data_IF_986640669586
#
_entry.id   IF_986640669586
#
_cell.length_a   1.000
_cell.length_b   1.000
_cell.length_c   1.000
_cell.angle_alpha   90.00
_cell.angle_beta   90.00
_cell.angle_gamma   90.00
#
_symmetry.space_group_name_H-M   'P 1'
#
loop_
_entity.id
_entity.type
_entity.pdbx_description
1 polymer ?
#
# COMPACT_ATOMS: atom_id res chain seq x y z
N UNK A 1 -66.88 -12.16 7.85
CA UNK A 1 -66.32 -12.18 8.62
C UNK A 1 -65.06 -11.62 8.64
N UNK A 2 -65.06 -10.71 8.99
CA UNK A 2 -63.85 -9.83 8.85
C UNK A 2 -62.89 -9.67 9.59
N UNK A 3 -61.19 -9.80 8.95
CA UNK A 3 -60.19 -10.27 9.26
C UNK A 3 -59.80 -8.95 10.37
N UNK A 4 -59.86 -8.99 11.73
CA UNK A 4 -60.01 -8.18 12.61
C UNK A 4 -58.18 -8.56 13.22
N UNK A 5 -57.70 -9.64 12.69
CA UNK A 5 -56.60 -10.35 13.43
C UNK A 5 -54.97 -9.53 12.15
N UNK A 6 -55.71 -8.94 11.62
CA UNK A 6 -54.72 -8.32 10.40
C UNK A 6 -54.34 -6.98 10.57
N UNK A 7 -55.67 -6.43 11.06
CA UNK A 7 -54.67 -4.68 11.36
C UNK A 7 -54.37 -4.79 13.11
N UNK A 8 -54.41 -5.87 13.81
CA UNK A 8 -53.55 -5.73 15.11
C UNK A 8 -51.80 -6.22 14.58
N UNK A 9 -52.03 -7.18 13.78
CA UNK A 9 -50.54 -7.81 13.30
C UNK A 9 -49.55 -6.59 12.53
N UNK A 10 -50.10 -6.14 11.71
CA UNK A 10 -49.59 -4.76 11.31
C UNK A 10 -49.59 -4.02 12.09
N UNK A 11 -50.05 -3.61 13.13
CA UNK A 11 -49.67 -2.51 14.23
C UNK A 11 -48.87 -3.15 15.26
N UNK A 12 -48.43 -4.09 15.24
CA UNK A 12 -47.02 -4.90 15.97
C UNK A 12 -46.26 -4.29 15.35
N UNK A 13 -46.02 -4.98 13.83
CA UNK A 13 -45.05 -4.79 12.82
C UNK A 13 -44.56 -3.37 12.70
N UNK A 14 -45.39 -2.60 12.84
CA UNK A 14 -44.97 -0.73 12.94
C UNK A 14 -44.26 -0.43 13.96
N UNK A 15 -44.93 -0.92 15.20
CA UNK A 15 -44.46 -0.95 16.15
C UNK A 15 -42.89 -1.27 16.69
N UNK A 16 -42.72 -2.47 16.21
CA UNK A 16 -41.40 -3.21 16.51
C UNK A 16 -40.32 -2.57 15.09
N UNK A 17 -40.98 -1.97 14.22
CA UNK A 17 -39.94 -1.18 13.14
C UNK A 17 -39.80 0.03 13.10
N UNK A 18 -40.55 0.98 13.89
CA UNK A 18 -39.94 1.68 15.10
C UNK A 18 -38.92 1.42 15.99
N UNK A 19 -39.34 0.72 16.21
CA UNK A 19 -38.06 0.80 17.85
C UNK A 19 -36.78 0.41 17.29
N UNK A 20 -36.78 -0.91 15.97
CA UNK A 20 -35.61 -1.01 15.40
C UNK A 20 -35.10 -0.20 14.76
N UNK A 21 -35.84 0.78 14.08
CA UNK A 21 -35.40 2.34 13.75
C UNK A 21 -34.80 2.95 14.30
N UNK A 22 -35.51 3.08 15.62
CA UNK A 22 -35.05 4.20 16.85
C UNK A 22 -33.80 3.93 17.51
N UNK A 23 -33.49 2.06 17.72
CA UNK A 23 -32.77 1.42 18.16
C UNK A 23 -31.11 1.91 17.39
N UNK A 24 -31.54 1.21 16.19
CA UNK A 24 -30.60 1.90 14.87
C UNK A 24 -30.03 3.40 14.49
N UNK A 25 -30.85 4.23 15.38
CA UNK A 25 -30.40 5.53 14.64
C UNK A 25 -29.47 6.17 16.29
N UNK A 26 -30.02 5.85 17.74
CA UNK A 26 -29.85 5.89 18.79
C UNK A 26 -28.13 5.58 18.26
N UNK A 27 -27.80 3.81 18.39
CA UNK A 27 -26.84 3.25 17.87
C UNK A 27 -25.69 4.16 17.33
N UNK A 28 -26.35 4.45 15.69
CA UNK A 28 -25.43 4.73 14.61
C UNK A 28 -25.20 6.54 15.22
N UNK A 29 -25.72 7.07 15.95
CA UNK A 29 -25.79 8.64 16.19
C UNK A 29 -24.62 8.54 17.74
N UNK A 30 -24.57 7.43 18.45
CA UNK A 30 -23.28 6.87 19.71
C UNK A 30 -22.50 6.95 19.15
N UNK A 31 -22.02 6.15 18.17
CA UNK A 31 -21.19 5.82 17.51
C UNK A 31 -20.46 6.42 16.42
N UNK A 32 -21.05 7.59 16.40
CA UNK A 32 -20.55 8.57 15.48
C UNK A 32 -19.70 9.67 15.83
N UNK A 33 -21.07 10.29 17.36
CA UNK A 33 -20.06 11.07 18.18
C UNK A 33 -18.75 10.48 18.83
N UNK A 34 -18.64 8.94 19.62
CA UNK A 34 -17.28 8.18 19.57
C UNK A 34 -16.11 8.79 18.81
N UNK A 35 -17.01 8.25 17.71
CA UNK A 35 -15.93 8.10 16.68
C UNK A 35 -15.46 9.60 16.67
N UNK A 36 -16.32 10.99 16.19
CA UNK A 36 -15.89 12.85 16.16
C UNK A 36 -15.11 12.54 17.29
N UNK A 37 -15.24 12.16 18.83
CA UNK A 37 -14.47 12.74 20.01
C UNK A 37 -12.82 11.54 19.60
N UNK A 38 -12.98 10.59 19.23
CA UNK A 38 -11.42 9.72 19.17
C UNK A 38 -10.58 10.89 17.74
N UNK A 39 -11.15 11.19 16.97
CA UNK A 39 -10.40 12.07 16.15
C UNK A 39 -9.91 13.39 16.56
N UNK A 40 -10.95 14.10 17.18
CA UNK A 40 -10.67 14.93 17.86
C UNK A 40 -9.43 15.12 19.51
N UNK A 41 -9.53 13.79 19.86
CA UNK A 41 -8.68 13.52 20.99
C UNK A 41 -7.18 13.78 20.45
N UNK A 42 -6.38 14.51 21.50
CA UNK A 42 -4.91 14.63 20.76
C UNK A 42 -4.21 13.39 20.58
N UNK A 43 -3.16 13.67 19.78
CA UNK A 43 -2.44 12.56 18.78
C UNK A 43 -2.23 11.65 20.28
N UNK A 44 -2.05 9.79 20.06
CA UNK A 44 -0.90 9.14 21.18
C UNK A 44 0.53 9.64 20.71
N UNK A 45 1.00 9.88 19.67
CA UNK A 45 2.22 9.96 19.34
C UNK A 45 2.79 11.57 19.06
N UNK A 46 4.32 11.62 19.45
CA UNK A 46 4.83 13.29 19.70
C UNK A 46 4.51 14.06 17.87
N UNK A 47 4.04 14.84 18.35
CA UNK A 47 4.08 15.85 16.85
C UNK A 47 4.69 16.99 17.18
N UNK A 48 5.65 17.15 16.20
CA UNK A 48 5.79 18.19 15.97
C UNK A 48 5.48 19.82 15.73
N UNK A 49 6.27 20.68 16.58
CA UNK A 49 5.30 21.94 16.46
C UNK A 49 5.02 22.42 14.93
N UNK A 50 4.51 23.13 14.06
CA UNK A 50 4.77 23.69 12.61
C UNK A 50 4.69 22.92 12.09
N UNK A 51 4.85 23.14 10.30
CA UNK A 51 4.11 22.82 8.98
C UNK A 51 5.50 21.55 8.87
N UNK A 52 5.22 20.61 8.07
CA UNK A 52 6.28 19.49 8.00
C UNK A 52 7.29 20.42 6.54
N UNK A 53 8.38 20.24 6.65
CA UNK A 53 9.23 20.66 5.35
C UNK A 53 10.04 18.76 4.86
N UNK A 54 9.70 18.14 4.00
CA UNK A 54 9.97 16.96 3.39
C UNK A 54 11.60 17.75 2.84
N UNK A 55 12.89 17.04 3.76
CA UNK A 55 13.85 17.45 3.78
C UNK A 55 14.74 16.04 3.38
N UNK A 56 15.53 15.67 2.74
CA UNK A 56 16.50 14.84 2.75
C UNK A 56 16.90 14.10 3.64
N UNK A 57 17.42 12.79 4.08
CA UNK A 57 17.45 11.77 4.86
C UNK A 57 16.41 11.61 5.92
N UNK A 58 14.93 11.36 5.63
CA UNK A 58 13.90 11.63 6.01
C UNK A 58 12.90 10.60 5.71
N UNK A 59 11.97 9.73 6.72
CA UNK A 59 10.92 8.14 5.85
C UNK A 59 9.82 9.14 6.40
N UNK A 60 9.08 9.23 5.29
CA UNK A 60 7.71 9.31 4.86
C UNK A 60 6.83 7.77 5.50
N UNK A 61 5.80 8.59 5.82
CA UNK A 61 4.21 7.09 6.28
C UNK A 61 3.56 7.54 6.28
N UNK A 62 2.45 6.67 6.46
CA UNK A 62 1.32 7.21 7.12
C UNK A 62 1.18 7.19 8.44
N UNK A 63 0.77 7.93 8.89
CA UNK A 63 0.39 7.83 10.44
C UNK A 63 -0.73 7.53 10.81
N UNK A 64 -0.80 6.39 12.27
CA UNK A 64 -1.60 5.78 12.09
C UNK A 64 -1.83 5.34 13.89
N UNK A 65 -1.24 6.96 14.51
CA UNK A 65 -1.53 7.22 15.53
C UNK A 65 -3.05 7.94 15.95
N UNK A 66 -3.56 6.51 16.94
CA UNK A 66 -5.22 7.58 17.18
C UNK A 66 -5.28 9.03 17.86
N UNK A 67 -6.33 9.43 17.12
CA UNK A 67 -6.63 11.18 17.65
C UNK A 67 -6.35 12.08 16.22
N UNK A 68 -5.63 12.94 16.59
CA UNK A 68 -5.46 14.07 15.97
C UNK A 68 -4.29 13.48 14.92
N UNK A 69 -4.47 13.85 13.62
CA UNK A 69 -3.87 13.17 12.43
C UNK A 69 -3.43 12.01 11.91
N UNK A 70 -5.04 11.05 12.48
CA UNK A 70 -4.73 9.69 12.16
C UNK A 70 -4.98 9.73 10.53
N UNK A 71 -4.31 8.83 9.68
CA UNK A 71 -4.23 8.73 8.32
C UNK A 71 -3.54 9.82 7.59
N UNK A 72 -3.03 10.63 8.12
CA UNK A 72 -1.84 11.92 7.64
C UNK A 72 -1.16 11.15 7.30
N UNK A 73 -0.16 12.47 6.53
CA UNK A 73 0.95 11.84 5.61
C UNK A 73 2.03 12.58 6.89
N UNK A 74 2.73 11.40 7.78
CA UNK A 74 3.73 11.77 8.78
C UNK A 74 5.27 11.83 8.18
N UNK A 75 5.95 12.71 8.70
CA UNK A 75 7.67 12.84 8.50
C UNK A 75 8.08 12.50 10.15
N UNK A 76 9.71 11.47 9.67
CA UNK A 76 10.60 11.60 10.92
C UNK A 76 11.91 11.93 9.97
N UNK A 77 13.01 12.64 10.57
CA UNK A 77 14.41 12.47 10.05
C UNK A 77 14.73 10.51 10.53
N UNK A 78 15.67 10.63 9.58
CA UNK A 78 16.03 8.67 9.58
C UNK A 78 17.40 9.22 11.26
N UNK A 79 17.96 10.19 11.30
CA UNK A 79 18.54 10.45 12.45
C UNK A 79 17.83 10.42 14.04
N UNK A 80 16.58 10.13 13.79
CA UNK A 80 15.79 10.16 15.33
C UNK A 80 14.36 9.74 14.91
N UNK A 81 14.32 8.26 14.09
CA UNK A 81 12.97 7.68 13.56
C UNK A 81 11.68 7.99 14.90
N UNK A 82 12.67 7.80 16.19
CA UNK A 82 11.68 7.62 17.49
C UNK A 82 11.26 8.71 17.72
N UNK A 83 11.71 10.22 17.43
CA UNK A 83 11.26 11.48 17.24
C UNK A 83 9.94 11.80 16.92
N UNK A 84 9.54 13.14 17.65
CA UNK A 84 7.97 13.72 17.72
C UNK A 84 8.11 14.13 15.57
N UNK A 85 6.99 13.55 15.15
CA UNK A 85 6.82 13.64 14.18
C UNK A 85 6.10 14.92 13.21
N UNK A 86 6.57 15.30 12.28
CA UNK A 86 5.88 15.95 11.47
C UNK A 86 4.61 16.02 10.74
N UNK A 87 3.85 16.64 10.53
CA UNK A 87 2.24 15.98 9.78
C UNK A 87 2.20 16.98 8.86
N UNK A 88 1.41 16.44 7.79
CA UNK A 88 0.74 16.88 6.35
C UNK A 88 -0.26 16.76 6.75
N UNK A 89 -1.09 17.56 6.31
CA UNK A 89 -2.50 18.18 6.34
C UNK A 89 -3.05 17.06 5.44
N UNK A 90 -2.74 16.14 4.61
CA UNK A 90 -2.93 15.23 3.87
C UNK A 90 -3.17 14.24 4.28
N UNK A 91 -4.66 13.29 3.69
CA UNK A 91 -4.37 12.07 4.42
C UNK A 91 -4.14 11.07 3.31
N UNK A 92 -3.41 9.84 2.94
CA UNK A 92 -3.43 8.70 2.39
C UNK A 92 -3.40 7.39 2.70
N UNK A 93 -4.06 6.57 2.16
CA UNK A 93 -4.51 5.22 2.64
C UNK A 93 -2.67 4.23 2.34
N UNK A 94 -2.24 5.13 0.85
CA UNK A 94 -0.87 4.54 0.29
C UNK A 94 0.21 5.99 0.35
N UNK A 95 1.00 6.06 0.62
CA UNK A 95 2.41 6.84 0.17
C UNK A 95 3.65 6.54 -0.40
N UNK A 96 4.48 7.13 -1.04
CA UNK A 96 5.57 7.62 -1.70
C UNK A 96 6.25 8.57 -1.80
N UNK A 97 7.76 8.73 -1.77
CA UNK A 97 8.11 10.01 -2.55
C UNK A 97 9.48 10.08 -2.49
N UNK A 98 10.03 11.16 -2.75
CA UNK A 98 11.40 11.12 -3.40
C UNK A 98 11.71 12.74 -2.66
N UNK A 99 12.67 13.62 -2.90
CA UNK A 99 13.03 14.94 -2.20
C UNK A 99 12.17 15.77 -3.50
N UNK A 100 11.70 15.42 -4.88
CA UNK A 100 10.67 16.41 -5.29
C UNK A 100 9.35 16.15 -5.23
N UNK A 101 9.25 15.00 -4.98
CA UNK A 101 7.66 14.65 -5.40
C UNK A 101 7.24 13.57 -4.60
N UNK A 102 5.84 13.66 -3.52
CA UNK A 102 5.47 12.71 -2.93
C UNK A 102 4.01 12.32 -4.05
N UNK A 103 3.73 10.92 -3.79
CA UNK A 103 2.54 10.43 -4.59
C UNK A 103 1.78 9.99 -3.03
N UNK A 104 0.46 10.37 -3.15
CA UNK A 104 -0.60 9.87 -2.14
C UNK A 104 -1.63 9.37 -2.70
N UNK A 105 -1.76 7.76 -2.53
CA UNK A 105 -2.86 7.16 -3.02
C UNK A 105 -3.96 7.61 -1.55
N UNK A 106 -5.37 7.75 -2.19
CA UNK A 106 -6.36 7.99 -1.55
C UNK A 106 -8.11 7.88 -1.96
N UNK A 107 -8.62 7.47 -0.48
CA UNK A 107 -10.57 6.84 -1.01
C UNK A 107 -10.91 8.19 -0.49
N UNK A 108 -11.78 8.41 -1.46
CA UNK A 108 -12.53 9.74 -0.97
C UNK A 108 -13.78 9.47 -0.71
N UNK A 109 -14.23 8.66 0.50
CA UNK A 109 -15.35 8.88 1.19
C UNK A 109 -16.27 9.48 1.03
N UNK A 110 -17.58 9.60 0.21
CA UNK A 110 -18.92 10.51 0.38
C UNK A 110 -20.10 9.39 -0.10
N UNK A 111 -20.77 10.15 -1.10
CA UNK A 111 -22.06 8.94 -1.69
C UNK A 111 -22.01 8.49 -2.34
N UNK A 112 -20.71 8.56 -2.83
CA UNK A 112 -20.10 7.59 -3.88
C UNK A 112 -18.63 7.41 -3.75
N UNK A 113 -18.18 6.35 -2.99
CA UNK A 113 -16.65 6.41 -2.85
C UNK A 113 -16.05 6.55 -4.13
N UNK A 114 -15.12 7.28 -4.27
CA UNK A 114 -14.02 6.97 -5.40
C UNK A 114 -12.77 7.01 -4.65
N UNK A 115 -11.51 7.40 -5.76
CA UNK A 115 -10.31 6.92 -5.64
C UNK A 115 -9.29 7.56 -6.21
N UNK A 116 -8.32 8.00 -5.61
CA UNK A 116 -7.26 9.02 -6.40
C UNK A 116 -6.21 9.13 -5.80
N UNK A 117 -5.00 8.93 -7.02
CA UNK A 117 -3.42 9.39 -7.08
C UNK A 117 -3.70 10.96 -6.63
N UNK A 118 -2.58 11.62 -5.51
CA UNK A 118 -2.49 13.06 -5.90
C UNK A 118 -1.06 12.71 -5.61
N UNK A 119 0.04 13.74 -6.53
CA UNK A 119 1.18 14.35 -6.38
C UNK A 119 0.91 15.66 -5.42
N UNK A 120 2.26 15.66 -4.79
CA UNK A 120 2.58 16.75 -4.30
C UNK A 120 3.33 16.95 -4.33
N UNK A 121 4.43 18.18 -4.15
CA UNK A 121 5.99 19.11 -3.62
C UNK A 121 6.17 18.42 -2.42
N UNK A 122 7.77 19.26 -2.68
CA UNK A 122 8.39 18.94 -0.95
C UNK A 122 7.76 20.08 -0.11
N UNK A 123 6.73 21.11 -0.24
CA UNK A 123 6.01 22.02 0.67
C UNK A 123 4.39 21.43 0.85
N UNK A 124 4.06 20.26 0.17
CA UNK A 124 2.50 19.54 0.80
C UNK A 124 1.61 20.06 -0.50
N UNK A 125 2.21 21.06 -1.61
CA UNK A 125 1.35 21.30 -2.28
C UNK A 125 1.28 20.41 -3.31
N UNK A 126 -0.44 19.97 -3.83
CA UNK A 126 -0.65 19.58 -4.68
C UNK A 126 -0.26 19.74 -6.50
N UNK A 127 0.37 18.93 -6.73
CA UNK A 127 1.10 19.48 -8.28
C UNK A 127 0.25 18.99 -9.61
N UNK A 128 -0.09 17.60 -9.21
CA UNK A 128 -1.23 17.02 -10.04
C UNK A 128 -1.94 15.53 -9.37
N UNK A 129 -3.15 15.02 -9.92
CA UNK A 129 -3.95 14.24 -9.44
C UNK A 129 -4.32 13.42 -11.00
N UNK A 130 -4.97 12.03 -10.65
CA UNK A 130 -5.75 11.49 -11.46
C UNK A 130 -6.66 10.32 -10.76
N UNK A 131 -7.85 9.90 -11.42
CA UNK A 131 -8.97 8.95 -10.36
C UNK A 131 -8.16 7.83 -10.94
N UNK A 132 -8.07 6.80 -9.88
CA UNK A 132 -8.12 5.72 -10.23
C UNK A 132 -9.02 4.61 -10.12
N UNK A 133 -8.71 3.71 -10.92
CA UNK A 133 -9.90 2.76 -11.23
C UNK A 133 -10.41 1.84 -9.46
N UNK A 134 -10.17 1.65 -8.87
CA UNK A 134 -10.14 0.73 -7.86
C UNK A 134 -9.14 1.17 -6.59
N UNK A 135 -9.31 0.62 -5.54
CA UNK A 135 -8.56 0.56 -4.44
C UNK A 135 -7.48 0.63 -4.14
N UNK A 136 -6.91 1.61 -3.58
CA UNK A 136 -5.61 2.00 -3.09
C UNK A 136 -4.64 0.38 -2.80
N UNK A 137 -3.89 0.06 -3.38
CA UNK A 137 -2.87 -0.82 -2.93
C UNK A 137 -1.86 -0.73 -2.49
N UNK A 138 -0.88 -0.77 -3.57
CA UNK A 138 1.04 -0.34 -3.59
C UNK A 138 0.67 1.08 -4.20
N UNK A 139 1.86 1.75 -4.15
CA UNK A 139 2.71 2.80 -5.16
C UNK A 139 4.24 2.78 -4.76
N UNK A 140 4.85 3.38 -5.69
CA UNK A 140 6.38 3.57 -5.86
C UNK A 140 6.20 5.41 -7.01
N UNK A 141 7.53 5.46 -6.40
CA UNK A 141 8.26 6.30 -8.03
C UNK A 141 9.57 6.09 -8.44
N UNK A 142 10.09 7.02 -9.47
CA UNK A 142 11.26 6.83 -10.09
C UNK A 142 12.22 7.18 -9.02
N UNK A 143 13.30 7.42 -9.41
CA UNK A 143 14.24 7.33 -7.79
C UNK A 143 14.32 9.28 -8.44
N UNK A 144 14.42 9.88 -9.58
CA UNK A 144 14.20 11.29 -9.95
C UNK A 144 12.73 11.87 -10.00
N UNK A 145 11.79 11.07 -9.15
CA UNK A 145 10.51 11.31 -8.88
C UNK A 145 9.32 11.74 -10.27
N UNK A 146 10.16 11.38 -11.48
CA UNK A 146 9.31 11.61 -13.08
C UNK A 146 8.31 10.56 -13.00
N UNK A 147 8.33 9.53 -12.61
CA UNK A 147 7.87 8.53 -13.25
C UNK A 147 7.09 7.99 -11.34
N UNK A 148 5.58 7.73 -11.82
CA UNK A 148 4.72 7.15 -10.33
C UNK A 148 4.10 5.52 -11.04
N UNK A 149 4.12 4.61 -10.28
CA UNK A 149 3.39 3.48 -10.42
C UNK A 149 2.18 3.46 -9.37
N UNK A 150 0.79 2.53 -10.00
CA UNK A 150 -0.19 2.39 -9.06
C UNK A 150 -0.23 1.80 -8.68
N UNK A 151 -1.07 0.49 -8.28
CA UNK A 151 -1.79 -0.80 -7.98
C UNK A 151 -2.63 -1.01 -7.54
N UNK A 152 -3.67 -1.13 -7.85
CA UNK A 152 -4.92 -0.71 -7.00
C UNK A 152 -5.98 -2.12 -7.49
N UNK A 153 -6.91 -2.16 -6.30
CA UNK A 153 -7.73 -3.60 -6.28
C UNK A 153 -9.34 -3.77 -7.42
N UNK A 154 -9.13 -4.38 -8.29
CA UNK A 154 -10.26 -3.89 -9.29
C UNK A 154 -11.10 -4.86 -9.24
N UNK A 155 -12.69 -4.52 -9.56
CA UNK A 155 -13.86 -5.82 -9.60
C UNK A 155 -14.61 -5.56 -10.99
N UNK A 156 -14.60 -6.99 -11.12
CA UNK A 156 -15.46 -6.64 -12.66
C UNK A 156 -14.78 -8.16 -13.60
N UNK A 157 -13.26 -8.03 -13.36
CA UNK A 157 -12.43 -8.61 -14.18
C UNK A 157 -12.43 -10.65 -13.53
N UNK A 158 -12.76 -10.96 -14.72
CA UNK A 158 -13.86 -12.29 -14.45
C UNK A 158 -12.15 -13.05 -14.26
N UNK A 159 -11.05 -13.50 -13.48
CA UNK A 159 -9.87 -14.09 -13.42
C UNK A 159 -10.43 -15.04 -12.42
N UNK A 160 -11.15 -16.48 -12.74
CA UNK A 160 -11.12 -17.74 -11.99
C UNK A 160 -11.37 -17.12 -10.59
N UNK A 161 -11.73 -18.26 -9.95
CA UNK A 161 -12.51 -18.62 -9.25
C UNK A 161 -12.24 -18.24 -7.55
N UNK A 162 -11.00 -17.70 -6.85
CA UNK A 162 -10.59 -17.28 -5.92
C UNK A 162 -9.96 -15.99 -5.67
N UNK A 163 -9.53 -14.91 -6.63
CA UNK A 163 -8.53 -13.73 -6.80
C UNK A 163 -8.74 -12.89 -6.79
N UNK A 164 -8.32 -11.83 -6.16
CA UNK A 164 -8.36 -10.63 -6.43
C UNK A 164 -7.38 -9.87 -7.46
N UNK A 165 -8.28 -9.18 -8.45
CA UNK A 165 -7.78 -8.69 -9.54
C UNK A 165 -6.91 -7.13 -9.20
N UNK A 166 -6.25 -6.81 -9.73
CA UNK A 166 -5.34 -5.69 -9.85
C UNK A 166 -5.13 -5.15 -11.04
N UNK A 167 -5.27 -3.41 -11.23
CA UNK A 167 -4.56 -3.03 -12.71
C UNK A 167 -3.66 -2.39 -12.06
N UNK A 168 -2.85 -2.51 -12.33
CA UNK A 168 -1.01 -1.46 -12.46
C UNK A 168 -0.66 -0.85 -13.78
N UNK A 169 -0.65 0.21 -13.29
CA UNK A 169 -0.24 1.49 -14.64
C UNK A 169 1.03 2.32 -13.67
N UNK A 170 1.92 2.75 -14.78
CA UNK A 170 2.75 3.58 -14.96
C UNK A 170 2.62 4.80 -15.44
N UNK A 171 2.66 6.07 -14.55
CA UNK A 171 1.98 7.36 -15.53
C UNK A 171 3.16 8.40 -14.89
N UNK A 172 3.29 9.51 -15.86
CA UNK A 172 4.10 10.84 -15.58
C UNK A 172 3.83 11.61 -13.83
N UNK A 173 4.78 11.88 -13.33
CA UNK A 173 4.22 12.52 -11.72
C UNK A 173 3.49 13.64 -11.86
N UNK A 174 3.09 14.13 -13.40
CA UNK A 174 2.22 15.30 -13.56
C UNK A 174 0.89 14.69 -13.82
N UNK A 175 0.76 13.71 -13.94
CA UNK A 175 -0.94 12.79 -14.52
C UNK A 175 -0.82 12.08 -15.77
N UNK A 176 0.43 12.90 -16.57
CA UNK A 176 0.29 12.46 -18.28
C UNK A 176 0.95 11.19 -18.52
N UNK A 177 1.08 11.08 -20.29
CA UNK A 177 2.05 9.86 -20.36
C UNK A 177 1.86 8.38 -19.94
N UNK A 178 1.13 8.03 -19.26
CA UNK A 178 0.64 6.68 -18.67
C UNK A 178 0.71 5.61 -19.60
N UNK A 179 1.47 4.86 -18.97
CA UNK A 179 1.32 2.94 -19.80
C UNK A 179 0.26 2.42 -19.97
N UNK A 180 -0.90 2.79 -19.72
CA UNK A 180 -2.36 2.06 -19.69
C UNK A 180 -1.86 0.84 -18.79
N UNK A 181 -2.85 -0.13 -17.92
CA UNK A 181 -2.18 -1.65 -17.60
C UNK A 181 -1.40 -2.77 -18.00
N UNK A 182 -0.09 -2.62 -17.44
CA UNK A 182 0.73 -3.23 -17.39
C UNK A 182 0.37 -4.68 -17.83
N UNK A 183 -0.71 -5.09 -17.79
CA UNK A 183 -1.14 -7.11 -18.08
C UNK A 183 -1.65 -6.53 -19.83
N UNK A 184 -1.48 -5.34 -21.06
CA UNK A 184 -1.60 -5.13 -22.13
C UNK A 184 -0.08 -5.81 -22.20
N UNK A 185 0.90 -5.81 -21.12
CA UNK A 185 2.18 -5.81 -21.80
C UNK A 185 2.78 -7.30 -22.04
N UNK A 186 3.70 -7.48 -23.08
CA UNK A 186 4.04 -8.64 -23.12
C UNK A 186 5.05 -9.64 -22.05
N UNK A 187 4.29 -10.67 -21.89
CA UNK A 187 4.73 -11.60 -20.60
C UNK A 187 5.55 -12.29 -20.97
N UNK A 188 6.78 -12.37 -20.66
CA UNK A 188 7.84 -13.49 -21.35
C UNK A 188 7.97 -14.30 -20.49
N UNK A 189 7.84 -15.52 -20.37
CA UNK A 189 8.71 -16.67 -19.77
C UNK A 189 9.44 -17.88 -20.15
N UNK A 190 10.64 -17.98 -19.55
CA UNK A 190 11.53 -19.01 -21.17
C UNK A 190 11.26 -18.70 -21.95
N UNK A 191 11.37 -17.61 -22.57
CA UNK A 191 11.45 -17.52 -24.00
C UNK A 191 9.96 -17.50 -24.41
N UNK A 192 9.13 -17.79 -24.00
CA UNK A 192 7.57 -18.07 -24.30
C UNK A 192 6.92 -16.50 -23.91
N UNK A 193 5.60 -16.42 -25.40
CA UNK A 193 4.82 -15.68 -24.57
C UNK A 193 3.84 -15.77 -23.80
N UNK A 194 3.05 -15.47 -22.76
CA UNK A 194 2.13 -15.37 -22.18
C UNK A 194 1.43 -14.88 -22.68
N UNK A 195 0.10 -15.67 -23.10
CA UNK A 195 -1.39 -14.98 -23.52
C UNK A 195 -2.66 -15.33 -22.55
N UNK A 196 -1.93 -16.16 -21.85
CA UNK A 196 -3.69 -16.35 -20.91
C UNK A 196 -4.27 -15.11 -20.35
N UNK A 197 -5.70 -15.63 -20.12
CA UNK A 197 -6.50 -14.08 -19.89
C UNK A 197 -6.10 -13.64 -18.43
N UNK A 198 -5.66 -14.77 -17.13
CA UNK A 198 -5.58 -14.53 -15.92
C UNK A 198 -4.11 -14.02 -15.38
N UNK A 199 -3.89 -13.22 -16.20
CA UNK A 199 -2.25 -12.16 -16.06
C UNK A 199 -2.95 -11.21 -15.34
N UNK A 200 -1.68 -11.28 -13.96
CA UNK A 200 -2.57 -9.74 -13.06
C UNK A 200 -0.64 -9.30 -12.86
N UNK A 201 -0.59 -8.45 -12.55
CA UNK A 201 0.61 -7.84 -12.53
C UNK A 201 0.18 -6.70 -11.13
N UNK A 202 1.46 -6.64 -10.55
CA UNK A 202 1.30 -5.76 -8.71
C UNK A 202 2.66 -5.72 -8.51
N UNK A 203 2.98 -4.12 -7.52
CA UNK A 203 3.97 -4.18 -7.22
C UNK A 203 5.69 -3.68 -7.40
N UNK A 204 5.10 -2.28 -8.44
CA UNK A 204 6.16 -2.18 -8.86
C UNK A 204 7.27 -1.57 -7.84
N UNK A 205 8.57 -1.51 -8.71
CA UNK A 205 9.56 -1.20 -8.08
C UNK A 205 10.88 -0.36 -9.42
N UNK A 206 11.25 0.87 -9.25
CA UNK A 206 11.66 1.30 -10.53
C UNK A 206 13.80 0.65 -10.56
N UNK A 207 13.95 0.85 -11.25
CA UNK A 207 15.80 0.62 -11.34
C UNK A 207 16.40 1.61 -11.34
N UNK A 208 17.01 1.89 -10.28
CA UNK A 208 18.07 3.20 -10.32
C UNK A 208 18.65 3.93 -11.48
N UNK A 209 18.62 5.36 -11.95
CA UNK A 209 18.68 6.00 -12.30
C UNK A 209 18.33 5.35 -13.87
N UNK A 210 17.64 4.29 -14.11
CA UNK A 210 16.97 3.71 -15.14
C UNK A 210 15.36 4.30 -15.59
N UNK A 211 15.18 5.33 -16.60
CA UNK A 211 13.88 5.43 -16.39
C UNK A 211 12.82 4.52 -17.43
N UNK A 212 13.63 3.55 -17.69
CA UNK A 212 12.66 2.77 -18.76
C UNK A 212 12.30 1.24 -18.21
N UNK A 213 13.57 0.62 -17.22
CA UNK A 213 13.20 -0.44 -16.18
C UNK A 213 12.86 -0.50 -15.17
N UNK A 214 11.83 -1.49 -14.87
CA UNK A 214 11.38 -1.60 -13.87
C UNK A 214 11.29 -2.96 -13.10
N UNK A 215 11.02 -3.79 -11.74
CA UNK A 215 10.64 -4.59 -11.52
C UNK A 215 9.45 -5.12 -11.04
N UNK A 216 8.69 -6.22 -11.23
CA UNK A 216 7.25 -6.35 -10.92
C UNK A 216 6.91 -7.29 -10.55
N UNK A 217 5.75 -7.72 -9.41
CA UNK A 217 5.37 -9.07 -9.57
C UNK A 217 4.59 -9.52 -11.00
N UNK A 218 4.73 -10.39 -11.94
CA UNK A 218 3.44 -11.31 -12.54
C UNK A 218 3.26 -12.41 -11.86
N UNK A 219 1.36 -12.96 -12.07
CA UNK A 219 1.27 -14.05 -11.88
C UNK A 219 0.35 -14.46 -13.07
N UNK A 220 -0.02 -15.74 -13.64
CA UNK A 220 -0.76 -16.67 -14.43
C UNK A 220 -1.18 -17.74 -14.34
N UNK A 221 -2.20 -18.33 -14.69
CA UNK A 221 -1.89 -20.18 -14.15
C UNK A 221 -1.50 -20.81 -12.99
N UNK A 222 -1.82 -19.99 -12.25
CA UNK A 222 -1.29 -19.96 -10.42
C UNK A 222 0.14 -19.76 -9.86
N UNK A 223 0.75 -19.48 -11.19
CA UNK A 223 2.57 -19.39 -10.76
C UNK A 223 3.11 -17.67 -10.73
N UNK A 224 3.83 -17.33 -10.25
CA UNK A 224 4.41 -15.93 -9.76
C UNK A 224 5.46 -15.93 -9.95
N UNK A 225 6.08 -14.27 -10.74
CA UNK A 225 7.14 -14.72 -11.20
C UNK A 225 7.79 -13.12 -10.88
N UNK A 226 8.84 -12.97 -10.28
CA UNK A 226 9.60 -11.66 -10.52
C UNK A 226 10.27 -11.59 -12.07
N UNK A 227 9.39 -10.59 -12.29
CA UNK A 227 9.56 -9.46 -13.91
C UNK A 227 10.07 -8.57 -14.48
N UNK A 228 11.52 -8.73 -14.87
CA UNK A 228 12.33 -7.35 -15.06
C UNK A 228 11.28 -6.70 -16.54
N UNK A 229 10.63 -5.60 -16.50
CA UNK A 229 10.10 -4.34 -17.24
C UNK A 229 10.59 -4.20 -18.12
N UNK A 230 10.21 -3.40 -19.25
CA UNK A 230 11.09 -2.49 -20.58
C UNK A 230 9.40 -1.31 -20.06
N UNK A 231 9.82 -0.05 -20.60
CA UNK A 231 8.41 0.83 -20.33
C UNK A 231 8.24 0.70 -22.29
N UNK A 232 9.68 1.19 -22.47
CA UNK A 232 9.23 1.56 -24.21
C UNK A 232 9.66 0.46 -24.79
N UNK A 233 9.52 -1.07 -24.17
CA UNK A 233 9.52 -2.02 -25.13
C UNK A 233 8.11 -2.77 -24.81
N UNK A 234 7.47 -2.51 -24.04
CA UNK A 234 6.20 -2.79 -23.43
C UNK A 234 6.11 -4.33 -23.15
N UNK A 235 7.38 -4.95 -22.58
CA UNK A 235 8.06 -5.99 -22.29
C UNK A 235 8.09 -6.27 -20.72
N UNK A 236 7.73 -7.80 -19.83
CA UNK A 236 7.75 -7.91 -18.70
C UNK A 236 8.35 -9.49 -19.12
N UNK A 237 9.43 -9.74 -18.46
CA UNK A 237 10.71 -10.79 -18.54
C UNK A 237 10.41 -11.34 -17.44
N UNK A 238 10.31 -13.06 -17.27
CA UNK A 238 10.27 -13.54 -16.09
C UNK A 238 12.26 -14.15 -15.42
N UNK A 239 12.29 -13.25 -14.27
CA UNK A 239 13.95 -13.59 -13.92
C UNK A 239 13.94 -14.38 -13.13
N UNK A 240 12.90 -14.56 -12.15
CA UNK A 240 12.89 -15.29 -10.69
C UNK A 240 11.12 -15.82 -10.33
N UNK A 241 11.28 -17.12 -9.82
CA UNK A 241 9.88 -17.40 -9.63
C UNK A 241 9.56 -17.41 -7.68
N UNK A 242 8.10 -17.00 -7.76
CA UNK A 242 7.35 -16.71 -6.26
C UNK A 242 7.91 -15.75 -5.47
N UNK A 243 8.62 -14.40 -6.07
CA UNK A 243 8.64 -13.32 -5.52
C UNK A 243 7.33 -12.48 -5.82
N UNK A 244 6.84 -11.77 -4.84
CA UNK A 244 5.73 -11.33 -4.67
C UNK A 244 5.69 -9.30 -4.19
N UNK A 245 5.82 -8.11 -4.49
CA UNK A 245 5.68 -7.22 -3.90
C UNK A 245 7.20 -6.53 -3.96
N UNK A 246 8.14 -7.02 -5.20
CA UNK A 246 9.36 -6.70 -5.39
C UNK A 246 9.80 -4.98 -4.55
N UNK A 247 10.75 -5.00 -4.00
CA UNK A 247 11.64 -3.99 -3.48
C UNK A 247 12.89 -4.06 -4.18
N UNK A 248 13.27 -2.87 -4.88
CA UNK A 248 14.75 -3.36 -5.19
C UNK A 248 15.85 -2.40 -4.10
N UNK A 249 16.97 -2.75 -3.91
CA UNK A 249 17.77 -2.24 -2.85
C UNK A 249 18.49 -0.92 -4.09
N UNK A 250 18.82 -0.07 -2.80
CA UNK A 250 19.75 1.82 -3.58
C UNK A 250 20.59 1.13 -4.38
N UNK A 251 21.46 0.29 -4.01
CA UNK A 251 22.54 -0.31 -4.85
C UNK A 251 22.22 -1.40 -6.17
N UNK A 252 20.94 -1.49 -6.45
CA UNK A 252 20.24 -2.47 -7.85
C UNK A 252 21.03 -3.68 -7.66
N UNK A 253 21.20 -4.05 -6.64
CA UNK A 253 21.94 -5.58 -6.60
C UNK A 253 20.59 -6.80 -6.29
N UNK A 254 19.97 -6.20 -5.03
CA UNK A 254 18.79 -7.40 -4.64
C UNK A 254 17.54 -6.68 -4.99
N UNK A 255 16.43 -7.58 -4.45
CA UNK A 255 15.29 -7.15 -4.44
C UNK A 255 14.75 -8.40 -3.09
N UNK A 256 14.59 -7.56 -2.13
CA UNK A 256 13.40 -7.62 -1.10
C UNK A 256 12.04 -7.98 -1.40
N UNK A 257 10.94 -8.80 -0.73
CA UNK A 257 10.36 -9.09 -1.25
C UNK A 257 9.25 -9.98 -0.18
N UNK A 258 7.93 -10.07 -0.41
CA UNK A 258 7.14 -11.52 0.17
C UNK A 258 7.53 -12.20 0.17
N UNK A 259 7.90 -13.66 0.40
CA UNK A 259 7.53 -15.08 0.25
C UNK A 259 6.37 -15.56 0.96
N UNK A 260 5.77 -16.29 0.02
CA UNK A 260 4.56 -17.04 0.79
C UNK A 260 4.94 -18.40 1.05
N UNK A 261 5.45 -18.74 2.42
CA UNK A 261 5.29 -20.05 3.17
C UNK A 261 4.51 -21.00 3.29
N UNK A 262 2.92 -20.01 3.83
CA UNK A 262 1.86 -20.90 4.40
C UNK A 262 1.17 -21.39 3.13
N UNK A 263 1.09 -21.46 1.55
CA UNK A 263 0.56 -22.26 0.48
C UNK A 263 -0.84 -21.41 0.36
N UNK A 264 -1.50 -21.33 -0.79
CA UNK A 264 -2.88 -20.95 -1.30
C UNK A 264 -3.82 -20.55 -0.47
N UNK A 265 -4.33 -21.17 0.18
CA UNK A 265 -5.43 -21.12 1.35
C UNK A 265 -5.08 -20.71 2.25
N UNK A 266 -3.91 -20.53 3.32
CA UNK A 266 -3.40 -19.74 4.11
C UNK A 266 -1.77 -19.32 3.93
N UNK A 267 -1.94 -18.32 2.72
CA UNK A 267 -0.79 -17.43 2.99
C UNK A 267 -0.03 -16.69 4.39
N UNK A 268 1.39 -17.11 4.44
CA UNK A 268 1.96 -16.48 5.77
C UNK A 268 3.31 -16.09 4.96
N UNK A 269 2.93 -14.57 5.20
CA UNK A 269 4.02 -13.82 4.22
C UNK A 269 5.54 -13.48 4.88
N UNK A 270 6.36 -14.58 4.50
CA UNK A 270 8.12 -14.21 5.00
C UNK A 270 8.01 -12.62 4.31
N UNK A 271 9.76 -12.47 5.39
CA UNK A 271 10.69 -10.85 4.34
C UNK A 271 11.43 -11.72 3.87
N UNK A 272 11.89 -12.22 2.66
CA UNK A 272 12.95 -12.34 1.77
C UNK A 272 13.38 -11.69 1.03
N UNK A 273 15.04 -12.15 0.59
CA UNK A 273 15.60 -11.02 -0.72
C UNK A 273 15.86 -12.06 -1.92
N UNK A 274 16.20 -11.81 -2.70
CA UNK A 274 16.98 -12.09 -3.91
C UNK A 274 18.16 -11.40 -4.50
N UNK A 275 19.56 -11.69 -3.94
CA UNK A 275 20.56 -11.56 -5.08
C UNK A 275 20.51 -11.46 -6.65
N UNK A 276 20.76 -10.48 -7.14
CA UNK A 276 20.20 -10.51 -8.86
C UNK A 276 20.95 -11.26 -9.61
N UNK A 277 22.57 -11.13 -9.20
CA UNK A 277 23.28 -11.80 -9.80
C UNK A 277 23.75 -13.31 -9.83
N UNK A 278 23.42 -13.70 -8.82
CA UNK A 278 23.72 -14.89 -8.43
C UNK A 278 22.16 -15.96 -8.12
N UNK A 279 20.71 -15.21 -8.40
CA UNK A 279 19.87 -15.63 -8.09
C UNK A 279 19.66 -16.32 -6.89
N UNK A 280 20.55 -15.97 -5.93
CA UNK A 280 20.63 -16.56 -4.47
C UNK A 280 19.76 -16.18 -3.56
N UNK A 281 18.27 -16.64 -2.95
CA UNK A 281 17.52 -16.22 -1.78
C UNK A 281 17.97 -16.20 -0.88
N UNK A 282 17.32 -15.40 0.08
CA UNK A 282 17.54 -15.75 1.40
C UNK A 282 16.07 -15.27 2.62
N UNK A 283 16.08 -15.68 3.48
CA UNK A 283 14.50 -15.78 4.24
C UNK A 283 15.28 -15.25 5.45
N UNK A 284 14.17 -14.06 5.82
CA UNK A 284 14.74 -13.57 7.24
C UNK A 284 14.24 -13.93 8.26
N UNK A 285 14.13 -13.86 9.46
CA UNK A 285 14.24 -14.67 10.99
C UNK A 285 12.54 -13.60 11.24
N UNK A 286 12.39 -12.54 10.77
CA UNK A 286 10.97 -12.17 11.09
C UNK A 286 9.65 -13.64 10.67
N UNK A 287 9.09 -13.77 12.00
CA UNK A 287 8.01 -15.08 12.30
C UNK A 287 6.83 -14.77 11.68
N UNK A 288 6.16 -13.42 11.69
CA UNK A 288 5.44 -13.07 11.58
C UNK A 288 4.77 -12.86 10.06
N UNK A 289 3.75 -13.04 9.82
CA UNK A 289 3.16 -12.80 7.75
C UNK A 289 3.52 -11.17 7.93
N UNK A 290 4.43 -10.80 7.40
CA UNK A 290 4.33 -9.02 6.26
C UNK A 290 3.77 -9.01 5.50
N UNK A 291 2.18 -8.64 4.91
CA UNK A 291 1.73 -8.37 4.22
C UNK A 291 1.43 -6.28 3.86
N UNK A 292 2.86 -6.42 3.68
CA UNK A 292 3.37 -4.79 3.49
C UNK A 292 3.78 -5.04 2.38
N UNK A 293 3.96 -3.40 1.67
CA UNK A 293 5.31 -3.13 0.72
C UNK A 293 6.65 -3.06 1.65
N UNK A 294 7.61 -3.95 1.10
CA UNK A 294 8.71 -3.93 1.58
C UNK A 294 10.11 -2.52 1.70
N UNK A 295 10.09 -1.76 2.09
CA UNK A 295 11.12 -0.70 2.04
C UNK A 295 12.80 -1.03 2.18
N UNK A 296 13.80 -0.54 1.53
CA UNK A 296 14.98 -0.74 1.69
C UNK A 296 15.49 1.11 2.86
N UNK A 297 16.03 0.65 3.89
CA UNK A 297 16.22 1.87 4.57
C UNK A 297 17.80 2.32 4.26
N UNK A 298 18.60 1.36 3.70
CA UNK A 298 19.64 1.05 3.17
C UNK A 298 20.02 0.15 2.56
N UNK A 299 21.35 -0.04 2.11
CA UNK A 299 21.56 -1.52 1.01
C UNK A 299 21.80 -2.50 2.04
N UNK A 300 21.31 -2.59 3.65
CA UNK A 300 21.48 -3.27 4.39
C UNK A 300 20.18 -3.90 5.29
N UNK A 301 19.56 -2.89 5.58
CA UNK A 301 18.10 -2.65 6.24
C UNK A 301 16.91 -2.13 5.51
N UNK A 302 16.17 -3.46 6.01
CA UNK A 302 14.65 -3.27 5.43
C UNK A 302 13.72 -2.65 6.57
N UNK A 303 12.54 -2.04 5.70
CA UNK A 303 11.27 -1.60 6.32
C UNK A 303 10.61 -2.15 6.09
N UNK A 304 8.92 -2.28 7.00
CA UNK A 304 8.26 -3.08 6.76
C UNK A 304 7.21 -2.64 7.98
N UNK A 305 5.99 -2.65 7.53
CA UNK A 305 4.29 -2.41 8.48
C UNK A 305 3.94 -3.83 8.95
N UNK A 306 3.58 -3.52 10.52
CA UNK A 306 2.82 -4.76 10.82
C UNK A 306 1.62 -4.43 11.57
N UNK A 307 0.62 -4.74 11.70
CA UNK A 307 -0.71 -4.08 12.71
C UNK A 307 -0.22 -4.34 13.95
N UNK A 308 -0.59 -3.61 15.17
CA UNK A 308 -0.83 -3.41 15.94
C UNK A 308 -1.88 -4.51 16.85
N UNK A 309 -1.20 -5.66 17.30
CA UNK A 309 -2.52 -6.47 18.09
C UNK A 309 -2.96 -5.80 18.95
N UNK A 310 -4.47 -6.17 18.71
CA UNK A 310 -5.33 -5.70 19.47
C UNK A 310 -5.73 -4.00 19.28
N UNK A 311 -5.23 -3.43 18.09
CA UNK A 311 -5.19 -2.14 17.88
C UNK A 311 -5.87 -1.67 16.47
N UNK A 312 -7.26 -2.22 16.13
CA UNK A 312 -7.51 -2.59 14.60
C UNK A 312 -7.08 -0.80 13.55
N UNK A 313 -6.54 -0.72 12.58
CA UNK A 313 -5.97 0.62 12.57
C UNK A 313 -4.76 1.36 12.85
N UNK A 314 -4.38 0.65 13.66
CA UNK A 314 -2.86 0.84 14.36
C UNK A 314 -1.88 0.23 13.34
N UNK A 315 -0.60 1.03 13.40
CA UNK A 315 0.23 -0.50 12.59
C UNK A 315 1.83 0.53 13.02
N UNK A 316 3.07 -0.24 13.58
CA UNK A 316 4.21 0.18 13.36
C UNK A 316 5.21 -0.09 11.90
N UNK A 317 5.72 0.33 11.73
CA UNK A 317 6.82 0.20 11.10
C UNK A 317 8.13 -0.43 11.86
N UNK A 318 8.78 -1.61 11.20
CA UNK A 318 9.75 -2.42 12.22
C UNK A 318 10.90 -2.34 10.97
N UNK A 319 12.17 -2.74 11.26
CA UNK A 319 13.17 -2.89 10.71
C UNK A 319 13.77 -4.36 11.10
N UNK A 320 14.26 -4.53 9.87
CA UNK A 320 15.24 -6.10 9.93
C UNK A 320 16.86 -5.93 8.74
N UNK A 321 17.84 -6.14 9.75
CA UNK A 321 18.83 -6.20 8.42
C UNK A 321 18.59 -7.31 7.33
N UNK A 322 19.53 -7.34 6.19
CA UNK A 322 19.23 -7.74 5.06
C UNK A 322 20.18 -9.11 5.38
N UNK A 323 20.06 -9.98 7.07
CA UNK A 323 21.03 -10.99 7.41
C UNK A 323 20.23 -11.98 7.63
N UNK A 324 19.60 -13.17 7.89
CA UNK A 324 19.26 -14.40 8.63
C UNK A 324 19.42 -14.39 10.34
N UNK A 325 20.34 -13.99 10.54
CA UNK A 325 20.75 -13.51 12.20
C UNK A 325 20.10 -12.65 12.67
N UNK A 326 19.49 -11.78 11.94
CA UNK A 326 19.24 -10.46 12.72
C UNK A 326 17.65 -10.33 13.00
N UNK A 327 17.65 -9.42 14.19
CA UNK A 327 16.00 -9.86 14.97
C UNK A 327 15.54 -8.48 14.15
N UNK A 328 14.03 -8.73 14.15
CA UNK A 328 13.41 -7.40 14.04
C UNK A 328 13.23 -6.58 15.38
N UNK A 329 13.11 -5.24 15.20
CA UNK A 329 12.94 -3.95 15.93
C UNK A 329 12.03 -3.28 15.51
N UNK A 330 11.38 -2.41 16.71
CA UNK A 330 10.01 -1.59 15.85
C UNK A 330 11.34 -0.03 15.75
N UNK A 331 10.97 0.43 14.21
CA UNK A 331 11.41 1.68 14.17
C UNK A 331 11.00 2.98 14.04
N UNK A 332 9.70 2.97 13.97
CA UNK A 332 8.81 3.78 13.58
C UNK A 332 7.80 3.27 14.18
N UNK A 333 6.78 3.81 15.69
CA UNK A 333 5.69 3.29 16.30
C UNK A 333 4.62 4.49 15.52
N UNK A 334 2.96 3.63 15.71
CA UNK A 334 1.93 4.27 14.90
C UNK A 334 2.56 4.54 13.63
N UNK A 335 2.59 3.97 12.73
CA UNK A 335 3.16 4.47 10.99
C UNK A 335 3.14 2.96 10.22
N UNK A 336 2.82 3.28 9.05
CA UNK A 336 2.40 2.62 7.58
C UNK A 336 2.80 2.86 6.91
N UNK A 337 3.00 1.96 5.81
CA UNK A 337 3.37 2.37 4.21
C UNK A 337 4.72 3.31 4.28
N UNK A 338 6.20 2.71 4.82
CA UNK A 338 7.09 3.46 4.70
C UNK A 338 7.97 3.67 3.50
N UNK A 339 8.40 5.37 3.04
CA UNK A 339 9.03 5.08 2.08
C UNK A 339 10.24 6.67 2.94
N UNK A 340 11.30 5.97 2.28
CA UNK A 340 12.57 6.78 2.75
C UNK A 340 13.01 7.58 1.48
N UNK A 341 13.06 9.20 1.80
CA UNK A 341 13.66 9.93 1.52
C UNK A 341 14.92 10.32 0.83
N UNK A 342 15.82 10.21 0.08
CA UNK A 342 17.43 10.13 0.01
C UNK A 342 17.81 11.36 -0.72
#
# INVERSE_FOLDING_TARGET
MTPAGSRARWGILLVITALVIAAAGAYAATAFGRFQESKAAASTARVASGTAVLTKASVIFRNTAPGQGYGTIGAVPLSDPAGARSLAAVACDRVYGTVQNIVCLKTNRGLVTSFEAVVLNAEWQQTGSWALPGIPSRTRMSQDGSLVSTTVFVSGHSYGTAGFSTETSITGAQGGGGTGNLEDFALMVNGTRITAADRNIWGVTFAPGESDTFYATAASSGRIWLVKGSISARTLTAIHDGVECPSLSPDGTRIAYKKNTGGTLAPHWRVAFVDLATGKETVLSEPRSVDDQIEWLDDQTLLYGLARDGAAGDSDIWQINADPASRPSIYIEHAWSPSVVR
#
